data_IF_136371258351
#
_entry.id   IF_136371258351
#
_cell.length_a   1.000
_cell.length_b   1.000
_cell.length_c   1.000
_cell.angle_alpha   90.00
_cell.angle_beta   90.00
_cell.angle_gamma   90.00
#
_symmetry.space_group_name_H-M   'P 1'
#
loop_
_entity.id
_entity.type
_entity.pdbx_description
1 polymer ?
#
# COMPACT_ATOMS: atom_id res chain seq x y z
N UNK A 1 -18.64 -3.29 -21.26
CA UNK A 1 -18.00 -1.96 -21.38
C UNK A 1 -18.14 -1.16 -19.90
N UNK A 2 -19.13 -1.79 -19.09
CA UNK A 2 -19.17 -1.47 -17.98
C UNK A 2 -17.53 -1.53 -16.81
N UNK A 3 -17.58 -3.02 -17.00
CA UNK A 3 -15.96 -3.17 -16.60
C UNK A 3 -15.15 -2.87 -17.04
N UNK A 4 -14.88 -2.61 -18.03
CA UNK A 4 -13.60 -1.94 -18.90
C UNK A 4 -13.26 -0.25 -18.02
N UNK A 5 -14.83 0.15 -17.75
CA UNK A 5 -14.66 1.31 -17.11
C UNK A 5 -14.27 1.70 -16.09
N UNK A 6 -15.05 0.30 -15.11
CA UNK A 6 -14.69 0.74 -13.75
C UNK A 6 -12.95 -0.02 -13.63
N UNK A 7 -12.49 -0.82 -14.05
CA UNK A 7 -10.84 -1.12 -14.58
C UNK A 7 -10.17 -0.02 -14.61
N UNK A 8 -10.89 0.66 -15.59
CA UNK A 8 -10.15 1.93 -16.16
C UNK A 8 -10.23 3.01 -14.93
N UNK A 9 -11.63 3.30 -14.13
CA UNK A 9 -11.35 4.27 -12.87
C UNK A 9 -10.23 3.72 -11.97
N UNK A 10 -10.51 2.65 -11.24
CA UNK A 10 -9.55 2.10 -10.49
C UNK A 10 -8.24 1.97 -10.55
N UNK A 11 -7.81 2.29 -12.08
CA UNK A 11 -6.43 2.23 -12.48
C UNK A 11 -5.74 3.22 -12.26
N UNK A 12 -6.58 4.67 -12.24
CA UNK A 12 -6.14 6.01 -12.27
C UNK A 12 -6.16 6.96 -11.15
N UNK A 13 -7.01 6.68 -10.24
CA UNK A 13 -7.75 7.14 -9.40
C UNK A 13 -6.68 7.16 -8.19
N UNK A 14 -5.57 6.76 -8.15
CA UNK A 14 -4.73 6.58 -6.80
C UNK A 14 -3.70 7.71 -6.89
N UNK A 15 -3.12 8.36 -7.53
CA UNK A 15 -2.12 9.41 -7.80
C UNK A 15 -2.61 10.85 -6.92
N UNK A 16 -2.99 10.51 -5.81
CA UNK A 16 -3.68 12.05 -5.48
C UNK A 16 -2.65 12.37 -4.79
N UNK A 17 -1.60 13.35 -5.39
CA UNK A 17 -1.11 14.53 -3.99
C UNK A 17 -2.02 15.46 -4.21
N UNK A 18 -2.28 16.09 -2.77
CA UNK A 18 -3.16 17.45 -2.60
C UNK A 18 -2.52 17.74 -1.62
N UNK A 19 -2.33 19.31 -1.93
CA UNK A 19 -2.01 20.29 -0.81
C UNK A 19 -2.97 21.16 -0.46
N UNK A 20 -3.53 21.70 0.49
CA UNK A 20 -4.01 22.88 0.91
C UNK A 20 -2.81 23.73 1.84
N UNK A 21 -3.28 25.45 1.35
CA UNK A 21 -2.23 26.00 2.26
C UNK A 21 -2.38 25.25 3.37
N UNK A 22 -1.17 26.03 4.09
CA UNK A 22 -1.27 25.82 5.80
C UNK A 22 -1.59 24.16 6.79
N UNK A 23 -1.58 23.60 5.69
CA UNK A 23 -1.90 21.78 6.02
C UNK A 23 -0.54 21.31 4.87
N UNK A 24 -0.43 19.87 6.05
CA UNK A 24 0.68 19.06 5.24
C UNK A 24 0.02 18.67 3.80
N UNK A 25 1.26 18.43 2.81
CA UNK A 25 1.22 17.77 1.61
C UNK A 25 0.68 16.32 1.91
N UNK A 26 -0.54 15.75 1.24
CA UNK A 26 -1.27 14.32 1.04
C UNK A 26 -0.19 13.79 -0.03
N UNK A 27 0.58 12.98 -0.09
CA UNK A 27 0.75 11.92 -1.01
C UNK A 27 0.50 10.59 -1.36
N UNK A 28 -0.07 9.80 -2.12
CA UNK A 28 -0.85 8.35 -1.86
C UNK A 28 0.15 7.65 -2.70
N UNK A 29 1.16 8.11 -3.43
CA UNK A 29 1.66 7.49 -4.60
C UNK A 29 2.96 7.17 -3.48
N UNK A 30 3.39 6.67 -1.91
CA UNK A 30 4.64 6.46 -1.21
C UNK A 30 4.87 5.61 -1.79
N UNK A 31 4.43 4.28 -2.30
CA UNK A 31 5.26 2.83 -2.97
C UNK A 31 5.94 3.48 -4.20
N UNK A 32 5.15 4.00 -5.22
CA UNK A 32 5.56 4.52 -6.28
C UNK A 32 7.16 5.55 -6.40
N UNK A 33 7.23 5.99 -4.74
CA UNK A 33 8.31 6.68 -4.92
C UNK A 33 9.76 5.94 -4.14
N UNK A 34 8.70 4.98 -3.41
CA UNK A 34 10.07 3.62 -2.87
C UNK A 34 10.21 3.02 -4.22
N UNK A 35 9.96 2.94 -4.77
CA UNK A 35 9.94 1.88 -6.16
C UNK A 35 11.40 2.33 -6.84
N UNK A 36 10.81 3.93 -7.80
CA UNK A 36 11.75 4.87 -8.02
C UNK A 36 13.24 4.82 -7.30
N UNK A 37 13.00 5.42 -6.05
CA UNK A 37 14.43 5.37 -5.66
C UNK A 37 14.97 3.77 -5.08
N UNK A 38 14.51 2.72 -5.02
CA UNK A 38 15.37 1.75 -5.14
C UNK A 38 15.86 1.07 -6.72
N UNK A 39 14.98 1.37 -7.36
CA UNK A 39 15.25 1.62 -9.01
C UNK A 39 16.67 2.30 -9.48
N UNK A 40 17.12 3.23 -8.48
CA UNK A 40 17.93 4.48 -8.51
C UNK A 40 19.52 4.21 -7.99
N UNK A 41 18.90 3.08 -7.01
CA UNK A 41 20.15 2.46 -6.19
C UNK A 41 19.66 3.60 -4.63
N UNK A 42 18.38 4.37 -4.55
CA UNK A 42 18.74 5.27 -3.33
C UNK A 42 18.05 4.70 -2.14
N UNK A 43 18.35 5.01 -0.66
CA UNK A 43 17.86 4.64 -0.07
C UNK A 43 16.63 5.91 0.57
N UNK A 44 16.78 6.64 0.15
CA UNK A 44 15.57 7.90 0.03
C UNK A 44 15.10 8.26 -1.17
N UNK A 45 13.71 9.23 -0.66
CA UNK A 45 12.89 9.23 -1.90
C UNK A 45 13.65 10.84 -2.71
N UNK A 46 12.83 10.40 -3.85
CA UNK A 46 13.17 12.05 -4.31
C UNK A 46 12.36 12.94 -4.30
N UNK A 47 12.35 13.51 -3.24
CA UNK A 47 11.14 14.84 -3.31
C UNK A 47 11.95 16.13 -2.89
N UNK A 48 10.85 16.81 -3.19
CA UNK A 48 11.81 18.58 -2.25
C UNK A 48 11.31 18.68 -0.83
N UNK A 49 12.58 19.56 -0.68
CA UNK A 49 12.30 19.29 0.46
C UNK A 49 12.58 20.86 1.35
N UNK A 50 11.87 21.74 1.91
CA UNK A 50 11.50 23.19 1.86
C UNK A 50 12.92 23.27 2.95
N UNK A 51 13.18 24.79 2.77
CA UNK A 51 14.11 25.21 3.25
C UNK A 51 14.59 25.34 4.80
N UNK A 52 13.16 26.03 5.03
CA UNK A 52 12.69 26.21 6.57
C UNK A 52 12.40 25.00 7.65
N UNK A 53 12.60 24.09 6.41
CA UNK A 53 12.33 21.92 7.67
C UNK A 53 13.78 21.82 7.43
N UNK A 54 14.96 22.11 6.42
CA UNK A 54 16.52 21.33 6.87
C UNK A 54 17.10 22.59 7.61
N UNK A 55 16.59 23.36 7.64
CA UNK A 55 16.88 24.73 8.73
C UNK A 55 16.75 24.46 10.55
N UNK A 56 15.90 23.29 10.47
CA UNK A 56 15.02 23.50 11.85
C UNK A 56 16.46 22.04 12.58
N UNK A 57 16.43 22.76 13.62
CA UNK A 57 16.82 21.10 14.70
C UNK A 57 16.39 20.10 15.01
N UNK A 58 14.51 20.85 15.18
CA UNK A 58 13.80 19.92 15.75
C UNK A 58 12.66 19.37 14.92
N UNK A 59 12.64 19.11 13.76
CA UNK A 59 12.06 18.67 12.75
C UNK A 59 10.80 17.72 12.85
N UNK A 60 10.73 16.95 14.47
CA UNK A 60 10.22 16.40 14.58
C UNK A 60 8.64 17.34 15.45
N UNK A 61 9.09 18.22 16.15
CA UNK A 61 8.48 18.43 17.22
C UNK A 61 7.24 19.23 16.39
N UNK A 62 6.00 19.11 17.33
CA UNK A 62 4.70 19.64 17.11
C UNK A 62 5.07 20.63 17.31
N UNK A 63 5.30 21.83 17.91
CA UNK A 63 4.97 23.04 17.68
C UNK A 63 5.75 23.53 16.75
N UNK A 64 7.04 23.16 16.62
CA UNK A 64 7.61 23.42 14.99
C UNK A 64 7.07 22.85 14.07
N UNK A 65 6.45 22.30 13.51
CA UNK A 65 5.69 21.62 12.53
C UNK A 65 4.67 22.75 12.62
N UNK A 66 3.81 23.01 13.48
CA UNK A 66 2.89 23.65 13.36
C UNK A 66 3.56 25.05 13.06
N UNK A 67 4.61 25.57 13.38
CA UNK A 67 4.98 26.98 13.01
C UNK A 67 5.61 27.20 11.31
N UNK A 68 6.05 25.89 10.60
CA UNK A 68 6.54 25.44 9.72
C UNK A 68 5.25 25.84 8.40
N UNK A 69 4.17 25.04 8.97
CA UNK A 69 3.22 25.05 8.48
C UNK A 69 2.51 26.04 8.27
N UNK A 70 2.02 27.29 9.65
CA UNK A 70 1.73 28.77 9.50
C UNK A 70 2.36 29.10 8.78
N UNK A 71 3.95 29.32 8.75
CA UNK A 71 4.76 30.17 7.72
C UNK A 71 4.66 29.99 6.13
N UNK A 72 4.03 28.76 6.32
CA UNK A 72 3.63 28.40 4.41
C UNK A 72 4.55 27.60 3.83
N UNK A 73 5.46 26.93 5.09
CA UNK A 73 6.87 25.84 4.04
C UNK A 73 5.85 24.41 3.60
N UNK A 74 6.28 24.68 2.27
CA UNK A 74 5.58 23.65 1.31
C UNK A 74 6.07 22.79 0.59
N UNK A 75 6.82 21.45 -0.08
CA UNK A 75 5.81 20.74 0.96
C UNK A 75 6.29 20.40 2.06
N UNK A 76 5.13 19.59 3.15
CA UNK A 76 5.94 19.01 3.99
C UNK A 76 4.79 18.15 4.03
N UNK A 77 5.64 16.67 3.99
CA UNK A 77 4.88 15.30 3.37
C UNK A 77 3.92 15.07 4.49
N UNK A 78 2.53 14.60 4.53
CA UNK A 78 2.13 13.21 6.11
C UNK A 78 2.29 12.13 5.71
N UNK A 79 2.71 11.77 6.68
CA UNK A 79 3.35 10.30 6.86
C UNK A 79 4.63 9.75 6.49
N UNK A 80 5.62 10.63 5.88
CA UNK A 80 6.58 10.80 5.70
C UNK A 80 8.20 10.85 6.65
N UNK A 81 8.85 9.78 6.47
CA UNK A 81 10.16 10.59 7.74
C UNK A 81 11.03 11.36 7.25
N UNK A 82 11.54 12.10 7.44
CA UNK A 82 12.59 13.35 7.40
C UNK A 82 13.63 13.01 8.27
N UNK A 83 14.55 12.83 7.40
CA UNK A 83 15.77 13.00 8.28
C UNK A 83 17.12 12.74 7.27
N UNK A 84 18.15 13.82 7.73
CA UNK A 84 19.70 14.53 7.43
C UNK A 84 19.27 15.03 5.48
N UNK A 85 18.10 15.95 5.92
CA UNK A 85 18.09 16.71 4.26
C UNK A 85 16.70 16.06 3.30
N UNK A 86 16.86 14.65 3.88
CA UNK A 86 16.06 13.27 2.88
C UNK A 86 14.65 13.20 3.58
N UNK A 87 13.71 12.87 2.28
CA UNK A 87 12.40 12.29 2.74
C UNK A 87 12.25 10.41 2.93
N UNK A 88 11.91 9.87 3.74
CA UNK A 88 11.89 8.23 3.86
C UNK A 88 10.39 7.81 4.26
N UNK A 89 10.07 6.73 3.36
CA UNK A 89 9.13 5.76 3.88
C UNK A 89 9.40 5.08 5.05
N UNK A 90 8.72 4.92 6.29
CA UNK A 90 8.73 3.95 6.77
C UNK A 90 8.02 3.02 7.06
N UNK A 91 7.25 2.86 5.82
CA UNK A 91 6.43 1.44 6.02
C UNK A 91 7.50 0.20 5.05
N UNK A 92 7.04 -1.05 5.52
CA UNK A 92 7.65 -2.23 4.97
C UNK A 92 8.25 -2.19 3.31
N UNK A 93 9.70 -2.07 2.57
CA UNK A 93 9.65 -2.44 1.86
C UNK A 93 8.92 -3.40 0.91
N UNK A 94 8.66 -4.53 1.39
CA UNK A 94 8.77 -5.39 0.71
C UNK A 94 7.54 -5.51 -0.57
N UNK A 95 6.53 -4.62 -0.31
CA UNK A 95 5.19 -4.82 -1.44
C UNK A 95 6.29 -3.70 -2.60
N UNK A 96 6.80 -2.83 -2.03
CA UNK A 96 7.62 -2.14 -3.16
C UNK A 96 8.54 -3.14 -3.87
N UNK A 97 9.14 -3.99 -3.48
CA UNK A 97 10.21 -5.17 -4.31
C UNK A 97 9.46 -6.08 -5.13
N UNK A 98 8.15 -6.65 -4.58
CA UNK A 98 7.40 -7.64 -5.26
C UNK A 98 6.34 -7.06 -6.28
N UNK A 99 6.28 -5.88 -6.27
CA UNK A 99 4.91 -5.60 -7.12
C UNK A 99 5.17 -4.15 -7.78
N UNK A 100 6.06 -3.05 -6.99
CA UNK A 100 5.84 -1.51 -7.81
C UNK A 100 7.29 -1.67 -8.35
N UNK A 101 8.58 -2.25 -7.88
CA UNK A 101 9.70 -2.22 -8.43
C UNK A 101 9.64 -3.25 -10.14
N UNK A 102 8.95 -4.41 -10.19
CA UNK A 102 8.92 -4.84 -11.29
C UNK A 102 8.31 -4.32 -12.38
N UNK A 103 7.04 -3.88 -11.67
CA UNK A 103 6.11 -3.45 -12.91
C UNK A 103 6.77 -1.89 -12.86
N UNK A 104 7.31 -1.28 -12.45
CA UNK A 104 7.89 -0.10 -13.10
C UNK A 104 9.08 -0.42 -14.22
N UNK A 105 9.88 -1.60 -13.92
CA UNK A 105 10.88 -1.96 -14.49
C UNK A 105 10.17 -2.49 -16.11
N UNK A 106 9.03 -3.01 -15.73
CA UNK A 106 8.39 -3.55 -16.98
C UNK A 106 7.94 -2.37 -17.75
N UNK A 107 6.68 -1.88 -17.19
CA UNK A 107 5.98 -0.62 -17.70
C UNK A 107 6.41 0.74 -18.45
N UNK A 108 7.80 1.13 -17.56
CA UNK A 108 8.48 2.34 -17.29
C UNK A 108 7.65 3.52 -17.18
N UNK A 109 6.50 3.01 -16.01
CA UNK A 109 6.21 3.83 -14.93
C UNK A 109 5.44 3.35 -14.12
N UNK A 110 5.00 4.70 -12.63
CA UNK A 110 4.97 3.87 -11.34
C UNK A 110 3.42 2.88 -11.80
N UNK A 111 2.79 2.18 -10.46
CA UNK A 111 2.51 1.39 -10.59
C UNK A 111 1.26 2.32 -9.46
N UNK A 112 -0.02 2.68 -10.12
CA UNK A 112 -0.94 3.03 -9.15
C UNK A 112 -1.38 2.22 -8.04
N UNK A 113 -1.48 2.94 -6.70
CA UNK A 113 -2.19 2.18 -5.39
C UNK A 113 -2.64 1.68 -5.47
N UNK A 114 -3.79 2.31 -5.68
CA UNK A 114 -5.19 0.83 -6.09
C UNK A 114 -5.11 0.01 -6.90
N UNK A 115 -4.45 -0.14 -8.02
CA UNK A 115 -4.35 -1.74 -8.69
C UNK A 115 -3.16 -1.83 -8.02
N UNK A 116 -2.25 -1.46 -7.56
CA UNK A 116 -1.45 -3.12 -6.56
C UNK A 116 -2.35 -3.37 -5.48
N UNK A 117 -3.41 -2.71 -4.78
CA UNK A 117 -3.68 -3.02 -3.66
C UNK A 117 -5.10 -4.17 -3.87
N UNK A 118 -5.49 -3.39 -5.36
CA UNK A 118 -6.43 -4.52 -6.01
C UNK A 118 -6.06 -6.44 -6.43
N UNK A 119 -4.62 -5.94 -6.99
CA UNK A 119 -4.20 -7.07 -7.22
C UNK A 119 -3.73 -8.22 -6.14
N UNK A 120 -3.09 -7.68 -5.07
CA UNK A 120 -2.77 -8.21 -3.64
C UNK A 120 -3.92 -8.34 -3.37
N UNK A 121 -4.94 -7.62 -3.16
CA UNK A 121 -6.29 -8.18 -2.20
C UNK A 121 -7.14 -10.02 -3.08
N UNK A 122 -6.67 -9.83 -4.71
CA UNK A 122 -7.24 -10.45 -5.34
C UNK A 122 -6.55 -11.95 -4.97
N UNK A 123 -4.78 -11.53 -5.22
CA UNK A 123 -3.78 -12.80 -4.55
C UNK A 123 -4.13 -13.67 -3.07
N UNK A 124 -4.49 -12.34 -2.68
CA UNK A 124 -5.47 -12.95 -0.81
C UNK A 124 -6.22 -14.08 -0.89
N UNK A 125 -7.38 -13.03 -1.17
CA UNK A 125 -8.47 -13.96 -1.87
C UNK A 125 -8.52 -15.79 -2.81
N UNK A 126 -7.18 -15.22 -3.28
CA UNK A 126 -7.04 -16.76 -3.91
C UNK A 126 -6.41 -17.76 -3.11
N UNK A 127 -4.90 -17.28 -2.20
CA UNK A 127 -4.13 -18.18 -1.72
C UNK A 127 -4.79 -18.19 -0.18
N UNK A 128 -5.87 -17.23 0.08
CA UNK A 128 -6.49 -17.74 1.38
C UNK A 128 -7.91 -18.90 1.26
N UNK A 129 -8.35 -18.67 0.03
CA UNK A 129 -9.06 -20.24 -0.17
C UNK A 129 -8.78 -20.75 -0.54
N UNK A 130 -7.47 -21.42 -1.17
CA UNK A 130 -6.96 -22.29 -1.25
C UNK A 130 -6.52 -22.91 0.21
N UNK A 131 -5.40 -22.33 1.16
CA UNK A 131 -5.64 -22.20 2.41
C UNK A 131 -6.69 -23.27 3.04
N UNK A 132 -7.85 -22.34 3.33
CA UNK A 132 -9.31 -22.88 3.94
C UNK A 132 -9.63 -24.29 3.24
N UNK A 133 -9.35 -24.24 2.07
CA UNK A 133 -10.02 -25.76 1.12
C UNK A 133 -9.06 -26.58 1.47
N UNK A 134 -7.39 -26.48 1.70
CA UNK A 134 -6.48 -27.42 2.04
C UNK A 134 -6.56 -28.04 3.64
N UNK A 135 -7.00 -26.85 4.33
CA UNK A 135 -7.24 -27.15 5.67
C UNK A 135 -9.19 -28.23 5.94
N UNK A 136 -9.56 -27.74 5.36
CA UNK A 136 -11.02 -28.56 5.14
C UNK A 136 -10.63 -29.73 4.74
N UNK A 137 -10.10 -30.09 3.56
CA UNK A 137 -9.76 -31.46 3.07
C UNK A 137 -8.93 -32.07 4.07
N UNK A 138 -7.96 -31.95 4.31
CA UNK A 138 -7.69 -32.24 5.78
C UNK A 138 -8.08 -32.93 7.14
N UNK A 139 -8.87 -31.95 7.75
CA UNK A 139 -9.42 -32.12 8.55
C UNK A 139 -10.56 -32.57 8.47
N UNK A 140 -11.38 -32.51 7.36
CA UNK A 140 -13.09 -31.87 7.32
C UNK A 140 -13.45 -33.36 5.82
N UNK A 141 -12.90 -34.45 5.82
CA UNK A 141 -12.54 -35.02 4.12
C UNK A 141 -13.95 -35.32 3.87
N UNK A 142 -15.21 -35.03 4.02
CA UNK A 142 -16.40 -35.28 3.72
C UNK A 142 -17.18 -33.97 3.76
N UNK A 143 -16.75 -33.03 3.98
CA UNK A 143 -17.07 -31.77 3.52
C UNK A 143 -17.93 -31.49 2.37
N UNK A 144 -19.00 -31.49 2.21
CA UNK A 144 -19.66 -30.66 1.08
C UNK A 144 -19.29 -29.64 0.62
N UNK A 145 -18.90 -29.71 -1.17
CA UNK A 145 -18.53 -28.73 -1.96
C UNK A 145 -19.40 -27.13 -1.27
N UNK A 146 -20.50 -27.22 -1.13
CA UNK A 146 -21.81 -25.66 -0.69
C UNK A 146 -21.15 -25.55 0.91
N UNK A 147 -21.01 -26.37 1.58
CA UNK A 147 -20.51 -26.31 3.34
C UNK A 147 -19.10 -25.63 3.16
N UNK A 148 -18.38 -26.25 2.28
CA UNK A 148 -16.94 -26.06 2.25
C UNK A 148 -16.69 -24.30 1.65
N UNK A 149 -17.47 -24.11 0.60
CA UNK A 149 -17.82 -22.73 -0.18
C UNK A 149 -18.66 -21.54 0.96
N UNK A 150 -19.39 -22.41 2.01
CA UNK A 150 -19.59 -21.10 2.93
C UNK A 150 -18.71 -20.88 3.73
N UNK A 151 -17.57 -21.71 4.32
CA UNK A 151 -16.69 -21.02 5.13
C UNK A 151 -15.86 -20.79 4.65
N UNK A 152 -15.31 -20.49 3.68
CA UNK A 152 -14.19 -20.06 2.43
C UNK A 152 -15.11 -18.27 2.61
N UNK A 153 -15.82 -18.22 2.53
CA UNK A 153 -17.16 -16.59 2.23
C UNK A 153 -16.80 -16.24 3.17
N UNK A 154 -17.65 -16.79 4.50
CA UNK A 154 -17.53 -16.66 5.72
C UNK A 154 -16.27 -16.09 6.43
N UNK A 155 -14.96 -16.76 6.02
CA UNK A 155 -13.66 -16.72 6.47
C UNK A 155 -13.21 -15.16 5.73
N UNK A 156 -13.51 -14.94 4.40
CA UNK A 156 -13.06 -13.92 3.55
C UNK A 156 -14.03 -12.81 4.22
N UNK A 157 -15.33 -12.43 4.76
CA UNK A 157 -15.86 -12.02 5.07
C UNK A 157 -15.23 -10.86 6.22
N UNK A 158 -14.86 -12.44 7.32
CA UNK A 158 -14.43 -11.97 8.70
C UNK A 158 -13.30 -11.27 8.37
N UNK A 159 -12.23 -11.57 7.53
CA UNK A 159 -10.98 -11.10 7.26
C UNK A 159 -11.14 -9.65 6.99
N UNK A 160 -12.09 -9.24 6.82
CA UNK A 160 -12.19 -7.69 6.62
C UNK A 160 -11.71 -6.62 5.13
N UNK A 161 -11.98 -8.31 4.03
CA UNK A 161 -11.71 -7.59 2.83
C UNK A 161 -12.53 -6.96 2.34
N UNK A 162 -14.08 -6.68 2.76
CA UNK A 162 -14.23 -5.01 1.99
C UNK A 162 -14.29 -3.83 2.57
N UNK A 163 -13.07 -3.89 3.74
CA UNK A 163 -12.56 -2.79 3.83
C UNK A 163 -11.35 -2.26 3.14
N UNK A 164 -10.36 -3.26 2.78
CA UNK A 164 -9.81 -3.27 1.86
C UNK A 164 -10.32 -2.81 0.22
N UNK A 165 -10.91 -2.89 -0.08
CA UNK A 165 -11.43 -2.79 -1.28
C UNK A 165 -12.26 -1.36 -0.89
N UNK A 166 -12.94 -0.74 0.05
CA UNK A 166 -13.68 0.42 0.22
C UNK A 166 -12.49 2.14 0.19
N UNK A 167 -11.34 1.56 0.46
CA UNK A 167 -10.33 2.46 0.69
C UNK A 167 -9.27 2.36 0.38
N UNK A 168 -8.89 2.49 -0.80
CA UNK A 168 -7.60 2.32 -1.76
C UNK A 168 -6.93 4.01 -1.02
N UNK A 169 -5.48 3.24 -0.21
CA UNK A 169 -4.69 3.70 0.07
C UNK A 169 -2.98 3.42 0.40
N UNK A 170 -2.21 3.92 0.33
CA UNK A 170 -0.60 3.12 0.82
C UNK A 170 -0.70 2.39 2.07
N UNK A 171 -1.80 2.88 2.95
CA UNK A 171 -1.85 2.20 4.46
C UNK A 171 -2.53 0.90 4.21
N UNK A 172 -3.41 0.46 3.20
CA UNK A 172 -4.01 -1.14 2.90
C UNK A 172 -2.86 -1.61 2.14
N UNK A 173 -1.67 -1.15 1.58
CA UNK A 173 -0.75 -1.75 1.06
C UNK A 173 0.19 -2.59 1.93
N UNK A 174 0.62 -2.39 2.79
CA UNK A 174 1.10 -3.58 3.75
C UNK A 174 0.57 -4.27 4.14
N UNK A 175 -1.04 -3.89 4.59
CA UNK A 175 -1.99 -5.16 5.05
C UNK A 175 -2.53 -6.50 4.20
N UNK A 176 -2.61 -6.04 3.04
CA UNK A 176 -2.76 -6.46 1.71
C UNK A 176 -1.76 -7.56 1.80
N UNK A 177 -0.65 -7.17 1.37
CA UNK A 177 1.02 -7.72 1.40
C UNK A 177 0.97 -8.70 2.29
N UNK A 178 0.35 -7.91 3.46
CA UNK A 178 0.70 -9.14 4.69
C UNK A 178 -0.08 -10.62 4.36
N UNK A 179 -1.60 -10.55 4.47
CA UNK A 179 -2.26 -11.08 4.33
C UNK A 179 -2.08 -12.18 3.75
N UNK A 180 -1.72 -11.34 2.48
CA UNK A 180 -1.23 -12.37 0.56
C UNK A 180 -0.23 -13.46 1.25
N UNK A 181 0.72 -12.95 1.89
CA UNK A 181 1.95 -13.58 1.56
C UNK A 181 2.14 -14.72 3.02
N UNK A 182 1.18 -14.21 4.03
CA UNK A 182 1.29 -14.90 4.96
C UNK A 182 0.25 -16.21 5.03
N UNK A 183 -1.13 -15.92 3.90
CA UNK A 183 -1.36 -16.83 3.69
C UNK A 183 -1.58 -18.10 2.50
N UNK A 184 -0.58 -17.31 1.45
CA UNK A 184 0.48 -18.66 0.65
C UNK A 184 1.51 -18.87 1.25
N UNK A 185 2.31 -18.42 2.31
CA UNK A 185 3.38 -19.44 3.16
C UNK A 185 2.95 -20.33 4.08
N UNK A 186 1.43 -20.28 4.64
CA UNK A 186 0.72 -21.35 5.34
C UNK A 186 0.47 -22.35 4.54
N UNK A 187 -0.24 -21.85 3.03
CA UNK A 187 -0.82 -22.85 2.14
C UNK A 187 -0.01 -23.83 1.65
N UNK A 188 1.19 -23.12 1.27
CA UNK A 188 2.51 -23.82 1.30
C UNK A 188 3.31 -24.66 2.15
N UNK A 189 3.21 -24.40 3.50
CA UNK A 189 4.00 -25.61 4.34
C UNK A 189 2.76 -26.47 5.19
N UNK A 190 1.54 -26.57 4.59
CA UNK A 190 0.43 -27.56 5.04
C UNK A 190 0.75 -28.20 3.74
#
# INVERSE_FOLDING_TARGET
LIGVSIIHELWYTSSLVFHVSGDYTYDFDQYGHVADALVAGRPWLDLPVPEQLAATEHPYDVATRAQLLANGASPLYWDYAYYDGHWYSYFGVLPAVLLFVPYRLLAGHNLPTSAAEYILVLLFIIFFSLLVLRVIHRVMPKTSVAAASLVVVSSLVSAQMGYLLYRTNFYQIPFAASLTLTSLGLWLWL
#
